data_IF_691329421660
#
_entry.id   IF_691329421660
#
_cell.length_a   1.000
_cell.length_b   1.000
_cell.length_c   1.000
_cell.angle_alpha   90.00
_cell.angle_beta   90.00
_cell.angle_gamma   90.00
#
_symmetry.space_group_name_H-M   'P 1'
#
loop_
_entity.id
_entity.type
_entity.pdbx_description
1 polymer ?
#
# COMPACT_ATOMS: atom_id res chain seq x y z
N UNK A 1 -13.71 -8.05 -4.62
CA UNK A 1 -13.31 -7.14 -4.15
C UNK A 1 -12.75 -6.14 -5.04
N UNK A 2 -13.18 -5.00 -5.44
CA UNK A 2 -12.17 -4.17 -6.35
C UNK A 2 -11.16 -2.76 -5.73
N UNK A 3 -10.10 -2.93 -6.37
CA UNK A 3 -8.90 -2.63 -5.94
C UNK A 3 -9.52 -1.19 -5.40
N UNK A 4 -10.35 -0.06 -5.41
CA UNK A 4 -10.62 1.11 -5.06
C UNK A 4 -11.85 0.14 -3.23
N UNK A 5 -11.64 -1.08 -2.68
CA UNK A 5 -12.14 -1.24 -1.57
C UNK A 5 -11.39 -1.63 -0.55
N UNK A 6 -10.05 -1.67 -1.36
CA UNK A 6 -9.05 -1.53 -0.16
C UNK A 6 -8.74 -0.57 0.58
N UNK A 7 -8.95 0.81 -0.13
CA UNK A 7 -8.10 2.16 0.47
C UNK A 7 -8.95 2.36 1.58
N UNK A 8 -9.93 2.26 2.11
CA UNK A 8 -10.38 3.23 2.92
C UNK A 8 -10.21 2.16 3.93
N UNK A 9 -10.01 0.57 4.11
CA UNK A 9 -9.51 -0.29 5.21
C UNK A 9 -8.12 0.49 5.21
N UNK A 10 -6.66 0.57 4.24
CA UNK A 10 -5.46 0.76 4.13
C UNK A 10 -5.73 2.49 4.97
N UNK A 11 -6.51 2.66 4.67
CA UNK A 11 -6.13 4.42 5.46
C UNK A 11 -6.92 4.36 6.79
N UNK A 12 -7.32 3.32 7.75
CA UNK A 12 -7.76 3.44 8.89
C UNK A 12 -6.63 2.86 9.90
N UNK A 13 -5.45 2.14 8.93
CA UNK A 13 -4.58 1.45 9.36
C UNK A 13 -3.76 2.43 10.48
N UNK A 14 -3.17 1.66 11.44
CA UNK A 14 -2.58 2.52 12.67
C UNK A 14 -1.38 3.14 12.42
N UNK A 15 -0.75 3.05 11.23
CA UNK A 15 0.23 3.43 10.57
C UNK A 15 0.21 5.06 9.44
N UNK A 16 -1.24 5.28 9.35
CA UNK A 16 -1.38 6.62 8.77
C UNK A 16 -1.32 7.50 9.68
N UNK A 17 -0.45 8.37 9.76
CA UNK A 17 -0.21 9.85 10.38
C UNK A 17 -0.02 10.71 9.59
N UNK A 18 -1.08 11.71 9.70
CA UNK A 18 -1.16 12.65 9.04
C UNK A 18 -1.87 12.54 7.46
N UNK A 19 -2.31 11.57 7.10
CA UNK A 19 -3.28 11.01 6.09
C UNK A 19 -2.30 10.42 5.13
N UNK A 20 -1.15 10.45 5.42
CA UNK A 20 -0.08 9.55 4.46
C UNK A 20 -0.04 8.48 4.84
N UNK A 21 -0.41 7.33 3.65
CA UNK A 21 0.03 5.60 3.75
C UNK A 21 1.21 5.19 3.91
N UNK A 22 1.91 4.42 5.25
CA UNK A 22 2.83 4.22 5.11
C UNK A 22 2.95 2.36 5.20
N UNK A 23 3.88 2.08 3.99
CA UNK A 23 3.66 0.39 3.85
C UNK A 23 5.30 -0.20 4.35
N UNK A 24 5.24 -1.53 4.36
CA UNK A 24 6.47 -1.82 4.50
C UNK A 24 6.92 -2.80 3.23
N UNK A 25 7.79 -2.41 2.29
CA UNK A 25 8.43 -2.47 1.14
C UNK A 25 9.43 -3.15 1.59
N UNK A 26 9.65 -4.23 0.73
CA UNK A 26 10.98 -5.00 0.53
C UNK A 26 12.03 -4.01 -0.13
N UNK A 27 13.17 -3.97 0.07
CA UNK A 27 14.53 -3.75 -1.01
C UNK A 27 15.10 -4.74 -1.48
N UNK A 28 15.20 -6.05 -0.36
CA UNK A 28 15.96 -6.93 -1.13
C UNK A 28 15.42 -8.63 -0.18
N UNK A 29 15.68 -9.66 -0.72
CA UNK A 29 15.48 -10.74 0.19
C UNK A 29 16.17 -10.87 1.32
N UNK A 30 15.18 -10.58 2.68
CA UNK A 30 15.57 -10.55 3.88
C UNK A 30 16.10 -9.21 4.59
N UNK A 31 15.50 -8.16 3.69
CA UNK A 31 15.23 -6.08 4.01
C UNK A 31 14.28 -5.44 3.12
N UNK A 32 13.46 -5.03 4.09
CA UNK A 32 12.82 -4.32 4.34
C UNK A 32 12.44 -2.55 5.17
N UNK A 33 11.61 -1.98 4.39
CA UNK A 33 11.84 -0.63 4.80
C UNK A 33 10.39 -0.11 5.06
N UNK A 34 10.00 0.70 6.57
CA UNK A 34 8.72 1.29 6.48
C UNK A 34 8.84 2.69 5.15
N UNK A 35 7.82 2.72 4.39
CA UNK A 35 8.13 3.75 3.49
C UNK A 35 6.58 4.31 3.40
N UNK A 36 6.64 5.75 4.11
CA UNK A 36 5.39 6.68 3.92
C UNK A 36 5.62 7.50 1.96
N UNK A 37 4.29 8.32 2.24
CA UNK A 37 4.14 9.11 0.85
C UNK A 37 3.63 8.62 -0.64
N UNK A 38 3.08 6.96 -0.01
CA UNK A 38 3.54 6.44 -1.50
C UNK A 38 1.98 6.81 -2.24
N UNK A 39 2.43 7.05 -3.82
CA UNK A 39 0.68 7.63 -3.97
C UNK A 39 -0.34 6.01 -3.94
N UNK A 40 -1.55 6.77 -3.60
CA UNK A 40 -2.90 6.15 -3.98
C UNK A 40 -2.67 4.91 -5.26
N UNK A 41 -2.54 5.73 -6.56
CA UNK A 41 -2.24 5.33 -8.02
C UNK A 41 -1.69 3.79 -7.88
N UNK A 42 -0.24 4.46 -7.47
CA UNK A 42 0.59 2.97 -7.74
C UNK A 42 -0.26 2.09 -6.33
N UNK A 43 -0.75 1.87 -5.64
CA UNK A 43 -1.04 0.95 -4.73
C UNK A 43 -2.36 0.51 -5.36
N UNK A 44 -2.99 1.25 -6.23
CA UNK A 44 -4.16 0.56 -7.19
C UNK A 44 -3.90 -0.15 -8.16
N UNK A 45 -2.64 0.45 -8.72
CA UNK A 45 -2.18 -0.42 -10.12
C UNK A 45 -1.17 -1.87 -9.33
N UNK A 46 -0.91 -1.66 -8.35
CA UNK A 46 -0.01 -2.69 -8.08
C UNK A 46 -1.57 -4.12 -7.14
N UNK A 47 -2.52 -3.62 -6.64
CA UNK A 47 -3.28 -4.60 -6.55
C UNK A 47 -3.98 -5.42 -7.75
N UNK A 48 -4.38 -4.36 -8.40
CA UNK A 48 -4.66 -4.63 -9.93
C UNK A 48 -3.83 -5.63 -10.78
N UNK A 49 -2.60 -5.37 -10.89
CA UNK A 49 -1.80 -6.11 -11.36
C UNK A 49 -1.70 -8.03 -10.80
N UNK A 50 -1.86 -7.83 -9.31
CA UNK A 50 -2.36 -9.19 -8.60
C UNK A 50 -2.99 -9.87 -9.19
N UNK A 51 -4.56 -9.20 -9.09
CA UNK A 51 -5.79 -9.63 -9.18
C UNK A 51 -5.87 -10.57 -10.60
N UNK A 52 -4.75 -9.93 -11.72
CA UNK A 52 -4.68 -10.60 -13.31
C UNK A 52 -3.54 -11.83 -13.34
N UNK A 53 -2.84 -12.26 -12.16
CA UNK A 53 -2.23 -13.34 -12.13
C UNK A 53 -2.78 -14.80 -11.44
#
# INVERSE_FOLDING_TARGET
MSAQDYLPHMLRDKKVLAGELRLVLPLAIGKSEVRGGVSHEVVLSAIADCQQA
#
